data_IF_393665469922
#
_entry.id   IF_393665469922
#
_cell.length_a   1.000
_cell.length_b   1.000
_cell.length_c   1.000
_cell.angle_alpha   90.00
_cell.angle_beta   90.00
_cell.angle_gamma   90.00
#
_symmetry.space_group_name_H-M   'P 1'
#
loop_
_entity.id
_entity.type
_entity.pdbx_description
1 polymer ?
#
# COMPACT_ATOMS: atom_id res chain seq x y z
N UNK A 1 6.60 3.10 -42.67
CA UNK A 1 5.68 3.51 -42.14
C UNK A 1 5.10 2.41 -41.28
N UNK A 2 5.61 1.98 -39.80
CA UNK A 2 5.13 1.04 -38.95
C UNK A 2 3.62 1.24 -39.24
N UNK A 3 2.86 0.61 -39.26
CA UNK A 3 1.35 0.65 -39.18
C UNK A 3 1.26 0.05 -37.18
N UNK A 4 1.42 1.16 -36.95
CA UNK A 4 0.56 0.33 -35.36
C UNK A 4 -0.73 -0.59 -34.99
N UNK A 5 -0.20 -1.49 -34.45
CA UNK A 5 -1.12 -2.38 -34.26
C UNK A 5 -2.27 -2.06 -33.65
N UNK A 6 -3.78 -2.68 -33.89
CA UNK A 6 -4.56 -2.26 -33.36
C UNK A 6 -4.88 -2.04 -31.87
N UNK A 7 -4.40 -2.98 -31.49
CA UNK A 7 -3.89 -2.85 -29.51
C UNK A 7 -2.91 -2.21 -29.19
N UNK A 8 -2.11 -1.88 -30.07
CA UNK A 8 -0.88 -0.53 -29.58
C UNK A 8 -1.66 0.71 -29.89
N UNK A 9 -2.45 1.16 -30.63
CA UNK A 9 -3.55 2.29 -30.44
C UNK A 9 -4.39 2.18 -29.46
N UNK A 10 -5.33 0.95 -29.18
CA UNK A 10 -6.20 1.26 -27.60
C UNK A 10 -5.63 1.52 -26.21
N UNK A 11 -4.15 0.84 -26.54
CA UNK A 11 -3.41 0.72 -25.18
C UNK A 11 -2.65 2.38 -25.25
N UNK A 12 -2.42 2.86 -26.17
CA UNK A 12 -2.20 4.32 -26.21
C UNK A 12 -3.56 5.40 -25.69
N UNK A 13 -4.72 4.92 -26.48
CA UNK A 13 -5.69 5.90 -25.78
C UNK A 13 -6.44 5.40 -24.27
N UNK A 14 -6.19 4.21 -23.46
CA UNK A 14 -6.12 3.98 -22.25
C UNK A 14 -4.83 4.63 -21.55
N UNK A 15 -3.95 4.79 -22.24
CA UNK A 15 -2.69 5.09 -21.22
C UNK A 15 -2.69 7.08 -21.37
N UNK A 16 -3.45 7.79 -22.47
CA UNK A 16 -3.64 9.25 -22.44
C UNK A 16 -5.21 9.25 -21.63
N UNK A 17 -6.25 8.39 -21.42
CA UNK A 17 -7.30 9.02 -20.50
C UNK A 17 -6.36 8.80 -19.15
N UNK A 18 -5.75 7.73 -18.60
CA UNK A 18 -5.68 7.62 -17.22
C UNK A 18 -4.26 9.16 -16.58
N UNK A 19 -3.48 9.43 -17.71
CA UNK A 19 -2.96 10.25 -17.51
C UNK A 19 -3.50 12.11 -17.76
N UNK A 20 -5.14 11.76 -18.53
CA UNK A 20 -5.52 13.48 -18.33
C UNK A 20 -6.98 13.34 -17.33
N UNK A 21 -7.34 12.10 -16.63
CA UNK A 21 -7.77 11.73 -15.30
C UNK A 21 -7.05 11.12 -14.53
N UNK A 22 -6.07 11.87 -13.84
CA UNK A 22 -5.04 11.30 -12.06
C UNK A 22 -5.87 11.34 -11.27
N UNK A 23 -6.74 12.31 -10.76
CA UNK A 23 -8.00 12.43 -10.24
C UNK A 23 -8.76 10.81 -9.77
N UNK A 24 -8.72 10.40 -11.02
CA UNK A 24 -9.52 8.98 -10.63
C UNK A 24 -8.57 8.24 -10.35
N UNK A 25 -7.72 7.66 -11.05
CA UNK A 25 -6.46 7.07 -10.15
C UNK A 25 -5.91 7.00 -8.52
N UNK A 26 -6.10 8.63 -8.24
CA UNK A 26 -5.56 8.97 -6.90
C UNK A 26 -7.10 8.17 -6.13
N UNK A 27 -8.44 8.93 -6.18
CA UNK A 27 -9.10 7.66 -6.03
C UNK A 27 -9.52 6.24 -5.26
N UNK A 28 -9.02 5.86 -6.49
CA UNK A 28 -8.78 4.25 -6.34
C UNK A 28 -7.70 3.81 -5.16
N UNK A 29 -6.52 4.63 -5.42
CA UNK A 29 -5.49 4.27 -4.67
C UNK A 29 -5.80 4.57 -3.62
N UNK A 30 -6.55 5.52 -2.55
CA UNK A 30 -6.42 6.28 -1.56
C UNK A 30 -7.75 5.14 -1.03
N UNK A 31 -9.05 5.12 -2.08
CA UNK A 31 -9.91 3.95 -1.39
C UNK A 31 -9.46 2.87 -1.08
N UNK A 32 -8.10 2.19 -1.63
CA UNK A 32 -8.22 0.89 -1.52
C UNK A 32 -6.64 0.96 -0.29
N UNK A 33 -6.38 2.68 0.24
CA UNK A 33 -5.42 2.65 1.45
C UNK A 33 -6.66 2.54 2.76
N UNK A 34 -7.25 2.70 2.51
CA UNK A 34 -8.63 3.50 3.61
C UNK A 34 -9.31 1.99 3.50
N UNK A 35 -9.50 1.17 2.77
CA UNK A 35 -10.10 -0.02 2.85
C UNK A 35 -9.49 -1.00 3.37
N UNK A 36 -7.76 -1.59 2.95
CA UNK A 36 -6.75 -2.39 3.29
C UNK A 36 -6.75 -2.70 4.79
N UNK A 37 -7.12 -4.09 4.79
CA UNK A 37 -6.76 -4.84 5.60
C UNK A 37 -5.22 -4.42 5.99
N UNK A 38 -5.30 -4.64 7.73
CA UNK A 38 -4.37 -4.42 8.31
C UNK A 38 -2.91 -5.21 8.27
N UNK A 39 -3.75 -6.65 7.48
CA UNK A 39 -2.73 -7.44 6.42
C UNK A 39 -2.10 -6.89 5.55
N UNK A 40 -2.92 -5.99 4.86
CA UNK A 40 -1.79 -5.63 3.70
C UNK A 40 -1.38 -4.44 3.91
N UNK A 41 -1.30 -3.55 5.29
CA UNK A 41 -0.62 -2.68 5.65
C UNK A 41 0.71 -3.06 6.35
N UNK A 42 0.86 -4.73 6.27
CA UNK A 42 1.79 -5.41 7.00
C UNK A 42 2.22 -6.29 5.76
N UNK A 43 1.45 -6.36 4.55
CA UNK A 43 1.68 -7.24 3.17
C UNK A 43 3.37 -6.29 2.52
N UNK A 44 2.90 -4.92 2.15
CA UNK A 44 3.74 -4.00 1.64
C UNK A 44 4.75 -3.27 2.55
N UNK A 45 4.13 -2.90 4.06
CA UNK A 45 5.70 -2.37 4.72
C UNK A 45 6.29 -3.36 5.28
N UNK A 46 7.58 -3.21 5.55
CA UNK A 46 8.72 -3.96 6.34
C UNK A 46 8.10 -4.61 7.63
N UNK A 47 7.09 -5.82 7.62
CA UNK A 47 6.69 -6.47 8.36
C UNK A 47 7.31 -6.78 9.67
N UNK A 48 9.01 -7.03 9.37
CA UNK A 48 10.03 -6.88 10.40
C UNK A 48 9.97 -5.91 11.20
N UNK A 49 10.03 -4.34 10.79
CA UNK A 49 9.46 -3.35 11.60
C UNK A 49 8.40 -3.51 12.89
N UNK A 50 7.41 -3.76 12.33
CA UNK A 50 6.12 -3.79 13.48
C UNK A 50 6.63 -5.22 14.41
N UNK A 51 6.96 -6.04 13.84
CA UNK A 51 7.37 -7.46 14.58
C UNK A 51 8.65 -6.79 15.51
N UNK A 52 9.44 -5.72 15.26
CA UNK A 52 10.19 -5.22 16.29
C UNK A 52 9.92 -4.21 17.48
N UNK A 53 8.60 -3.57 17.19
CA UNK A 53 8.05 -2.53 18.25
C UNK A 53 6.88 -3.44 18.82
N UNK A 54 6.18 -4.24 18.23
CA UNK A 54 5.53 -4.98 19.33
C UNK A 54 6.43 -6.10 20.09
N UNK A 55 7.77 -6.49 19.78
CA UNK A 55 8.84 -7.09 20.77
C UNK A 55 9.02 -5.95 22.06
N UNK A 56 9.30 -4.85 21.62
CA UNK A 56 9.89 -4.05 22.80
C UNK A 56 8.72 -3.32 23.51
N UNK A 57 7.72 -3.41 22.96
CA UNK A 57 6.58 -3.01 23.76
C UNK A 57 5.94 -4.15 25.25
N UNK A 58 6.43 -5.64 24.32
CA UNK A 58 5.89 -6.48 25.03
C UNK A 58 7.09 -6.70 26.41
N UNK A 59 8.09 -6.70 25.61
CA UNK A 59 9.00 -6.33 26.88
C UNK A 59 9.06 -5.69 27.91
N UNK A 60 8.87 -4.12 27.47
CA UNK A 60 8.35 -3.04 28.65
C UNK A 60 7.76 -3.55 29.08
N UNK A 61 6.03 -3.82 28.88
CA UNK A 61 5.30 -4.62 29.80
C UNK A 61 5.52 -5.35 30.75
N UNK A 62 6.47 -6.53 30.78
CA UNK A 62 6.92 -7.35 30.88
C UNK A 62 8.06 -7.05 32.32
N UNK A 63 8.54 -6.00 31.67
CA UNK A 63 9.32 -5.81 33.13
C UNK A 63 8.79 -4.48 34.06
N UNK A 64 7.63 -3.68 33.17
CA UNK A 64 7.24 -2.48 34.06
C UNK A 64 6.31 -3.36 35.25
N UNK A 65 5.93 -4.59 34.79
CA UNK A 65 4.34 -5.64 35.66
C UNK A 65 5.58 -5.75 36.87
N UNK A 66 6.47 -6.81 36.42
CA UNK A 66 7.47 -7.07 37.57
C UNK A 66 8.08 -6.13 38.45
N UNK A 67 8.39 -5.10 37.90
CA UNK A 67 8.78 -3.83 38.97
C UNK A 67 8.10 -3.30 39.93
N UNK A 68 6.51 -3.00 39.15
CA UNK A 68 5.57 -1.94 39.54
C UNK A 68 4.53 -2.32 39.42
N UNK A 69 4.31 -3.67 39.58
CA UNK A 69 3.09 -4.07 40.03
C UNK A 69 3.44 -5.60 41.18
#
# INVERSE_FOLDING_TARGET
>A
MKKESPEENRERIRKSELKNNPTGSLNDGFSRAESGSPVDMTGGMNWKGTALVILVLVLGYIIYTYFFS
#
